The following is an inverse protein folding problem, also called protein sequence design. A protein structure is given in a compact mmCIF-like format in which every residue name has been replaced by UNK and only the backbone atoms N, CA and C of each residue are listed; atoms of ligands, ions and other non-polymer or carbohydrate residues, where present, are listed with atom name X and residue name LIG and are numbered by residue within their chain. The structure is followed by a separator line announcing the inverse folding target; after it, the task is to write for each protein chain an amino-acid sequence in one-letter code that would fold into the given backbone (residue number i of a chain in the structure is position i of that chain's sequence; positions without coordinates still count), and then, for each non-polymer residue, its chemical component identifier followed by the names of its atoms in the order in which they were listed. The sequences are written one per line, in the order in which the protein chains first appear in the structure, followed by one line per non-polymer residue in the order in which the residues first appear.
data_IF_781064058626
#
_entry.id   IF_781064058626
#
_cell.length_a   1.000
_cell.length_b   1.000
_cell.length_c   1.000
_cell.angle_alpha   90.00
_cell.angle_beta   90.00
_cell.angle_gamma   90.00
#
_symmetry.space_group_name_H-M   'P 1'
#
loop_
_entity.id
_entity.type
_entity.pdbx_description
1 polymer ?
#
# COMPACT_ATOMS: atom_id res chain seq x y z
N UNK A 1 -23.41 44.53 -3.43
CA UNK A 1 -23.70 43.64 -2.58
C UNK A 1 -24.37 41.93 -2.75
N UNK A 2 -23.13 41.36 -3.38
CA UNK A 2 -24.26 39.89 -3.84
C UNK A 2 -24.37 39.29 -2.92
N UNK A 3 -25.82 38.97 -2.28
CA UNK A 3 -25.60 37.92 -1.26
C UNK A 3 -25.87 36.61 -2.34
N UNK A 4 -24.66 36.10 -1.87
CA UNK A 4 -24.75 34.37 -2.77
C UNK A 4 -26.19 33.07 -1.96
N UNK A 5 -27.12 33.68 -2.52
CA UNK A 5 -28.05 32.56 -2.03
C UNK A 5 -27.82 31.00 -2.35
N UNK A 6 -26.76 30.35 -1.59
CA UNK A 6 -26.98 28.74 -1.43
C UNK A 6 -27.87 28.00 -2.04
N UNK A 7 -28.31 28.04 -3.34
CA UNK A 7 -29.12 27.04 -3.68
C UNK A 7 -28.85 25.81 -3.44
N UNK A 8 -30.06 24.78 -2.26
CA UNK A 8 -29.77 22.96 -2.21
C UNK A 8 -29.68 22.19 -3.96
N UNK A 9 -28.68 22.58 -4.08
CA UNK A 9 -28.55 21.82 -5.48
C UNK A 9 -26.94 21.13 -5.49
N UNK A 10 -26.19 21.49 -4.12
CA UNK A 10 -24.89 20.20 -4.16
C UNK A 10 -24.43 20.14 -3.07
N UNK A 11 -25.64 18.76 -2.61
CA UNK A 11 -25.07 18.52 -1.59
C UNK A 11 -24.23 17.21 -1.83
N UNK A 12 -23.43 17.27 -2.84
CA UNK A 12 -22.72 15.93 -2.89
C UNK A 12 -22.23 15.08 -1.37
N UNK A 13 -22.82 14.05 -1.21
CA UNK A 13 -23.32 13.55 -0.17
C UNK A 13 -22.30 13.87 0.85
N UNK A 14 -22.36 13.76 2.22
CA UNK A 14 -21.05 14.00 2.98
C UNK A 14 -20.52 12.78 3.58
N UNK A 15 -21.21 11.94 3.13
CA UNK A 15 -20.91 10.51 3.24
C UNK A 15 -20.02 10.05 2.42
N UNK A 16 -19.69 10.91 0.80
CA UNK A 16 -19.34 10.12 -0.22
C UNK A 16 -18.24 11.18 -0.12
N UNK A 17 -17.87 12.19 0.28
CA UNK A 17 -16.55 13.03 0.82
C UNK A 17 -15.60 12.51 2.18
N UNK A 18 -17.11 11.99 2.95
CA UNK A 18 -16.09 11.14 4.02
C UNK A 18 -15.36 10.06 3.48
N UNK A 19 -16.16 9.04 2.69
CA UNK A 19 -15.71 8.12 2.42
C UNK A 19 -14.40 8.11 1.01
N UNK A 20 -14.17 9.28 0.47
CA UNK A 20 -13.21 9.74 -0.15
C UNK A 20 -12.12 10.00 0.89
N UNK A 21 -12.15 10.73 2.40
CA UNK A 21 -10.98 11.04 2.78
C UNK A 21 -10.26 10.01 3.49
N UNK A 22 -11.45 8.84 4.19
CA UNK A 22 -11.32 8.12 4.46
C UNK A 22 -10.00 6.59 3.78
N UNK A 23 -10.78 6.65 2.24
CA UNK A 23 -10.14 5.74 1.67
C UNK A 23 -8.59 6.37 1.13
N UNK A 24 -8.47 8.11 0.93
CA UNK A 24 -6.74 8.79 1.05
C UNK A 24 -6.26 8.12 1.92
N UNK A 25 -6.78 8.41 2.90
CA UNK A 25 -6.14 8.18 4.39
C UNK A 25 -5.64 7.19 4.47
N UNK A 26 -6.18 6.03 4.14
CA UNK A 26 -6.00 4.61 4.42
C UNK A 26 -4.98 3.88 3.28
N UNK A 27 -5.22 4.50 2.33
CA UNK A 27 -4.63 4.53 1.21
C UNK A 27 -3.00 4.86 1.44
N UNK A 28 -2.27 6.14 2.23
CA UNK A 28 -1.46 7.14 2.39
C UNK A 28 -1.19 5.78 3.39
N UNK A 29 -1.77 4.67 4.58
CA UNK A 29 -1.23 4.55 5.54
C UNK A 29 -0.72 3.25 4.91
N UNK A 30 -1.67 2.67 3.90
CA UNK A 30 -0.86 1.46 2.94
C UNK A 30 0.45 1.73 2.66
N UNK A 31 0.89 2.56 1.94
CA UNK A 31 2.36 3.00 1.36
C UNK A 31 2.89 3.15 2.37
N UNK A 32 2.97 4.09 3.68
CA UNK A 32 3.76 4.13 4.09
C UNK A 32 3.89 2.84 5.12
N UNK A 33 3.35 2.19 5.62
CA UNK A 33 3.56 0.61 6.13
C UNK A 33 4.29 -0.13 5.27
N UNK A 34 4.39 -0.68 4.02
CA UNK A 34 4.63 -0.83 2.67
C UNK A 34 6.40 -0.14 2.79
N UNK A 35 6.32 0.95 2.78
CA UNK A 35 7.85 1.46 2.70
C UNK A 35 8.67 1.39 4.16
N UNK A 36 8.42 1.09 5.18
CA UNK A 36 8.86 0.89 6.61
C UNK A 36 9.21 -0.68 6.52
N UNK A 37 8.05 -1.83 5.92
CA UNK A 37 8.44 -2.93 5.76
C UNK A 37 9.84 -2.98 4.64
N UNK A 38 10.04 -2.59 3.59
CA UNK A 38 10.72 -2.56 2.61
C UNK A 38 11.97 -2.07 3.12
N UNK A 39 12.32 -0.76 3.93
CA UNK A 39 13.55 -0.64 4.79
C UNK A 39 13.92 -1.73 5.18
N UNK A 40 13.21 -2.41 6.16
CA UNK A 40 13.34 -3.05 7.39
C UNK A 40 14.21 -4.45 6.32
N UNK A 41 13.79 -4.91 5.05
CA UNK A 41 14.19 -5.94 4.67
C UNK A 41 15.36 -5.80 3.98
N UNK A 42 15.67 -4.59 3.15
CA UNK A 42 17.02 -3.94 2.93
C UNK A 42 18.00 -3.91 4.16
N UNK A 43 17.87 -3.81 5.09
CA UNK A 43 18.75 -3.86 6.44
C UNK A 43 19.28 -4.71 6.45
N UNK A 44 18.01 -6.05 6.63
CA UNK A 44 18.26 -7.71 6.23
C UNK A 44 19.45 -8.06 5.68
N UNK A 45 18.75 -7.76 4.27
CA UNK A 45 19.59 -8.26 2.89
C UNK A 45 21.05 -8.02 3.26
N UNK A 46 21.19 -6.03 3.41
CA UNK A 46 22.58 -5.84 3.56
C UNK A 46 23.33 -6.93 4.94
N UNK A 47 22.77 -6.92 6.25
CA UNK A 47 23.19 -7.64 7.13
C UNK A 47 23.52 -9.01 6.22
N UNK A 48 22.57 -9.79 5.85
CA UNK A 48 23.14 -11.44 5.28
C UNK A 48 23.74 -11.43 4.15
N UNK A 49 23.01 -10.81 3.34
CA UNK A 49 23.96 -10.33 2.38
C UNK A 49 22.65 -11.94 0.77
N UNK A 50 21.70 -11.99 1.67
CA UNK A 50 20.33 -12.75 0.92
C UNK A 50 19.29 -11.77 0.20
N UNK A 51 18.86 -11.94 -0.55
CA UNK A 51 17.76 -11.06 -1.37
C UNK A 51 16.85 -11.77 -0.30
N UNK A 52 15.49 -11.23 -0.04
CA UNK A 52 14.23 -11.79 0.99
C UNK A 52 13.57 -12.63 0.50
N UNK A 53 13.47 -12.14 -1.15
CA UNK A 53 12.78 -13.76 -1.82
C UNK A 53 13.48 -14.97 -1.65
N UNK A 54 14.91 -15.28 -1.98
CA UNK A 54 15.42 -16.19 -1.90
C UNK A 54 15.55 -16.76 -0.17
N UNK A 55 15.98 -15.65 0.87
CA UNK A 55 15.66 -16.63 2.10
C UNK A 55 14.51 -16.84 2.39
N UNK A 56 13.47 -15.69 2.09
CA UNK A 56 11.87 -16.60 2.01
C UNK A 56 11.60 -18.39 1.27
N UNK A 57 12.39 -17.76 0.22
CA UNK A 57 12.03 -19.63 -0.42
C UNK A 57 12.81 -20.87 0.32
N UNK A 58 14.07 -20.41 0.96
CA UNK A 58 14.35 -21.34 1.56
C UNK A 58 13.99 -21.41 3.04
N UNK A 59 13.72 -20.79 3.66
CA UNK A 59 12.91 -20.79 5.04
C UNK A 59 11.50 -21.42 4.87
N UNK A 60 10.61 -21.09 3.83
CA UNK A 60 9.73 -22.02 3.83
C UNK A 60 9.95 -23.66 3.61
N UNK A 61 11.66 -23.44 3.04
CA UNK A 61 11.78 -25.47 2.47
C UNK A 61 12.54 -25.81 4.51
N UNK A 62 12.31 -25.11 5.27
CA UNK A 62 13.19 -25.36 6.15
C UNK A 62 14.25 -25.35 6.33
N UNK A 63 15.04 -25.01 5.36
CA UNK A 63 16.62 -24.99 5.16
C UNK A 63 17.39 -23.59 6.10
N UNK A 64 16.41 -22.70 6.90
CA UNK A 64 17.06 -21.88 7.53
C UNK A 64 16.86 -22.23 9.28
N UNK A 65 16.31 -22.87 9.36
CA UNK A 65 15.96 -23.28 11.02
C UNK A 65 15.16 -22.39 11.34
N UNK A 66 15.35 -22.23 12.41
CA UNK A 66 14.57 -21.79 13.87
C UNK A 66 15.01 -20.37 14.60
N UNK A 67 16.23 -20.12 13.92
CA UNK A 67 16.50 -18.91 15.05
C UNK A 67 15.78 -17.54 14.60
N UNK A 68 15.53 -17.08 15.73
CA UNK A 68 14.57 -15.59 15.80
C UNK A 68 14.49 -14.78 14.95
N UNK A 69 15.94 -14.00 14.08
CA UNK A 69 16.04 -12.99 13.28
C UNK A 69 15.86 -13.69 12.18
N UNK A 70 15.60 -15.12 11.97
CA UNK A 70 14.95 -15.86 10.85
C UNK A 70 13.23 -15.64 10.53
N UNK A 71 13.02 -16.10 11.54
CA UNK A 71 11.79 -16.15 11.95
C UNK A 71 10.90 -14.85 11.90
N UNK A 72 11.36 -13.84 12.50
CA UNK A 72 10.71 -12.42 12.38
C UNK A 72 10.90 -11.58 10.74
N UNK A 73 12.28 -11.96 10.17
CA UNK A 73 12.27 -11.76 8.17
C UNK A 73 11.62 -12.29 7.52
N UNK A 74 10.85 -13.47 8.18
CA UNK A 74 10.11 -14.65 6.98
C UNK A 74 8.50 -13.49 7.30
N UNK A 75 7.89 -13.09 8.77
CA UNK A 75 7.15 -12.66 9.18
C UNK A 75 6.95 -11.39 8.28
N UNK A 76 8.19 -10.61 8.29
CA UNK A 76 8.46 -9.32 7.72
C UNK A 76 7.88 -9.06 6.19
N UNK A 77 8.59 -10.09 5.55
CA UNK A 77 8.56 -10.76 4.25
C UNK A 77 7.41 -10.97 4.03
N UNK A 78 6.41 -11.47 4.73
CA UNK A 78 5.16 -11.74 4.38
C UNK A 78 4.20 -10.46 4.78
N UNK A 79 4.48 -9.83 5.31
CA UNK A 79 3.35 -8.90 5.73
C UNK A 79 3.76 -7.78 4.56
N UNK A 80 4.89 -7.71 4.04
CA UNK A 80 5.22 -7.09 2.85
C UNK A 80 4.78 -7.43 1.63
N UNK A 81 4.40 -9.24 1.25
CA UNK A 81 3.50 -9.25 -0.03
C UNK A 81 1.87 -9.01 0.25
N UNK A 82 1.72 -9.42 1.67
CA UNK A 82 0.31 -8.90 2.13
C UNK A 82 0.21 -7.63 1.03
N UNK A 83 0.73 -6.51 2.11
CA UNK A 83 0.73 -4.88 1.63
C UNK A 83 0.94 -4.63 0.29
N UNK A 84 2.05 -5.65 -0.15
CA UNK A 84 1.57 -5.18 -1.85
C UNK A 84 0.98 -5.45 -2.78
N UNK A 85 0.16 -6.35 -2.23
CA UNK A 85 -1.12 -7.24 -3.03
C UNK A 85 -2.01 -6.52 -2.95
N UNK A 86 -1.98 -6.08 -1.31
CA UNK A 86 -3.26 -5.21 -1.30
C UNK A 86 -3.20 -3.32 -2.38
N UNK A 87 -1.83 -3.29 -2.56
CA UNK A 87 -1.91 -1.63 -2.98
C UNK A 87 -2.10 -2.19 -4.32
N UNK A 88 -1.57 -3.73 -5.19
CA UNK A 88 -1.85 -3.74 -6.39
C UNK A 88 -3.27 -3.56 -6.70
N UNK A 89 -4.16 -4.20 -5.94
CA UNK A 89 -5.28 -4.60 -6.39
C UNK A 89 -6.34 -3.30 -6.26
N UNK A 90 -5.92 -2.59 -5.04
CA UNK A 90 -5.92 -1.13 -5.01
C UNK A 90 -6.22 -0.07 -5.96
N UNK A 91 -4.39 -0.48 -6.88
CA UNK A 91 -4.62 0.25 -7.97
C UNK A 91 -5.26 -0.27 -9.14
N UNK A 92 -5.38 -1.83 -9.68
CA UNK A 92 -6.12 -2.41 -10.63
C UNK A 92 -7.71 -1.98 -10.64
N UNK A 93 -8.22 -1.72 -9.40
CA UNK A 93 -9.55 -1.39 -9.10
C UNK A 93 -9.88 0.37 -9.74
N UNK A 94 -8.75 1.15 -10.14
CA UNK A 94 -9.04 2.24 -11.05
C UNK A 94 -9.37 2.01 -12.34
N UNK A 95 -10.56 2.35 -12.84
CA UNK A 95 -11.18 1.97 -14.17
C UNK A 95 -10.91 3.17 -14.79
N UNK A 96 -10.06 4.32 -14.92
CA UNK A 96 -10.46 5.79 -14.81
C UNK A 96 -9.41 6.81 -15.36
N UNK A 97 -8.12 6.28 -15.28
CA UNK A 97 -6.62 6.95 -15.45
C UNK A 97 -6.98 7.70 -16.72
N UNK A 98 -6.78 6.82 -17.61
CA UNK A 98 -7.19 6.83 -19.00
C UNK A 98 -7.61 8.38 -19.98
N UNK A 99 -8.41 8.33 -19.18
CA UNK A 99 -9.82 9.46 -19.76
C UNK A 99 -9.51 10.68 -19.35
N UNK A 100 -8.72 10.81 -18.36
CA UNK A 100 -8.63 12.74 -17.55
C UNK A 100 -6.82 13.04 -18.72
N UNK A 101 -6.54 12.46 -19.46
CA UNK A 101 -5.15 12.47 -20.35
C UNK A 101 -5.45 13.03 -21.67
N UNK A 102 -6.74 12.33 -22.63
CA UNK A 102 -7.09 12.55 -23.55
C UNK A 102 -8.51 13.29 -23.44
N UNK A 103 -8.68 14.47 -23.18
CA UNK A 103 -9.82 15.65 -23.30
C UNK A 103 -9.27 16.60 -23.85
N UNK A 104 -8.07 16.96 -23.67
CA UNK A 104 -7.39 18.35 -23.55
C UNK A 104 -6.28 18.43 -25.09
N UNK A 105 -6.70 17.63 -26.01
CA UNK A 105 -6.38 18.38 -27.62
C UNK A 105 -7.18 17.94 -28.33
#
# INVERSE_FOLDING_TARGET
MAKITLTQNNLLKQNEFKKILDDTEQRQSTVNDLLELLRELVTFEQEYHFASDVFYARFMRGEMGDALPFIKWAGRYELYLEAKQELESQIAQIPHAEKLLVSHV
#
